data_IF_815138417982
#
_entry.id   IF_815138417982
#
_cell.length_a   1.000
_cell.length_b   1.000
_cell.length_c   1.000
_cell.angle_alpha   90.00
_cell.angle_beta   90.00
_cell.angle_gamma   90.00
#
_symmetry.space_group_name_H-M   'P 1'
#
loop_
_entity.id
_entity.type
_entity.pdbx_description
1 polymer ?
#
# COMPACT_ATOMS: atom_id res chain seq x y z
N UNK A 1 15.54 1.08 7.95
CA UNK A 1 14.38 1.24 6.83
C UNK A 1 13.55 0.23 7.29
N UNK A 2 13.58 -0.94 7.40
CA UNK A 2 12.51 -1.84 8.50
C UNK A 2 11.36 -1.50 9.14
N UNK A 3 12.32 -0.57 10.21
CA UNK A 3 11.37 -0.29 11.13
C UNK A 3 10.25 0.64 11.07
N UNK A 4 10.79 1.78 9.92
CA UNK A 4 9.99 2.87 9.34
C UNK A 4 8.57 1.79 8.84
N UNK A 5 8.82 0.54 7.81
CA UNK A 5 8.34 -0.05 6.87
C UNK A 5 7.03 -0.94 8.48
N UNK A 6 7.85 -1.19 9.01
CA UNK A 6 7.18 -1.96 10.40
C UNK A 6 6.05 -1.05 11.19
N UNK A 7 6.26 0.21 11.28
CA UNK A 7 5.44 1.17 12.42
C UNK A 7 4.32 1.56 10.41
N UNK A 8 4.45 1.41 9.22
CA UNK A 8 3.48 2.02 8.96
C UNK A 8 2.65 0.68 8.01
N UNK A 9 3.39 -0.32 8.28
CA UNK A 9 2.65 -1.19 8.21
C UNK A 9 0.89 -1.63 8.11
N UNK A 10 0.00 -1.04 9.11
CA UNK A 10 -0.83 -1.04 9.30
C UNK A 10 -1.94 0.06 8.57
N UNK A 11 -1.42 0.78 8.88
CA UNK A 11 -2.10 1.99 7.73
C UNK A 11 -1.75 1.69 5.94
N UNK A 12 -0.71 1.13 5.18
CA UNK A 12 -0.56 0.73 4.49
C UNK A 12 -1.51 -0.79 4.11
N UNK A 13 -1.53 -1.57 4.98
CA UNK A 13 -2.70 -2.73 5.34
C UNK A 13 -3.75 -2.24 4.91
N UNK A 14 -4.15 -1.32 5.75
CA UNK A 14 -5.27 -0.55 5.40
C UNK A 14 -5.66 -0.36 3.94
N UNK A 15 -4.64 0.77 3.83
CA UNK A 15 -5.24 1.55 2.18
C UNK A 15 -5.05 0.48 1.25
N UNK A 16 -4.36 -0.83 1.49
CA UNK A 16 -4.49 -1.73 0.22
C UNK A 16 -5.82 -2.75 0.20
N UNK A 17 -6.18 -3.05 1.54
CA UNK A 17 -7.41 -3.47 1.73
C UNK A 17 -8.77 -3.01 1.69
N UNK A 18 -8.66 -1.42 1.06
CA UNK A 18 -10.21 -0.60 1.26
C UNK A 18 -9.74 -0.61 -0.13
N UNK A 19 -9.09 -0.65 -1.27
CA UNK A 19 -8.63 -0.30 -2.67
C UNK A 19 -9.34 -1.61 -3.15
N UNK A 20 -8.62 -2.79 -2.94
CA UNK A 20 -9.23 -4.33 -3.43
C UNK A 20 -10.41 -4.84 -3.08
N UNK A 21 -11.13 -4.34 -1.62
CA UNK A 21 -12.33 -4.72 -1.70
C UNK A 21 -13.02 -4.64 -2.78
N UNK A 22 -12.87 -3.71 -3.34
CA UNK A 22 -13.85 -3.55 -4.87
C UNK A 22 -13.77 -4.58 -5.37
N UNK A 23 -12.80 -4.87 -5.80
CA UNK A 23 -12.18 -5.78 -6.67
C UNK A 23 -11.97 -7.53 -6.52
N UNK A 24 -11.39 -7.77 -5.26
CA UNK A 24 -11.31 -9.10 -4.59
C UNK A 24 -12.02 -9.48 -3.55
N UNK A 25 -12.38 -10.56 -3.53
CA UNK A 25 -12.97 -11.25 -2.70
C UNK A 25 -12.16 -11.63 -1.33
N UNK A 26 -10.76 -11.86 -1.40
CA UNK A 26 -9.80 -11.66 -0.37
C UNK A 26 -9.07 -10.48 -0.25
N UNK A 27 -8.94 -10.01 1.01
CA UNK A 27 -8.10 -8.96 1.27
C UNK A 27 -6.33 -8.96 0.59
N UNK A 28 -5.42 -8.39 -0.41
CA UNK A 28 -4.13 -8.77 -0.54
C UNK A 28 -3.94 -8.45 0.97
N UNK A 29 -2.43 -8.52 1.07
CA UNK A 29 -1.78 -8.70 1.80
C UNK A 29 -0.28 -7.94 1.73
N UNK A 30 -0.04 -6.82 2.19
CA UNK A 30 1.67 -6.46 2.38
C UNK A 30 2.75 -6.81 3.07
N UNK A 31 3.81 -7.24 2.61
CA UNK A 31 4.77 -7.10 3.97
C UNK A 31 6.04 -5.99 3.71
N UNK A 32 6.71 -6.12 4.65
CA UNK A 32 7.85 -4.78 4.71
C UNK A 32 8.54 -4.93 3.68
N UNK A 33 9.05 -5.92 3.15
CA UNK A 33 9.85 -6.26 2.00
C UNK A 33 9.43 -5.78 0.61
N UNK A 34 7.77 -5.61 0.57
CA UNK A 34 7.43 -4.92 -0.52
C UNK A 34 7.14 -4.13 -0.41
N UNK A 35 8.00 -2.74 0.68
CA UNK A 35 7.43 -1.59 0.44
C UNK A 35 8.64 -0.78 -0.30
N UNK A 36 8.52 0.28 -0.86
CA UNK A 36 9.52 0.93 -1.12
C UNK A 36 9.31 2.67 -1.27
N UNK A 37 10.45 3.27 -0.62
CA UNK A 37 10.08 4.67 -0.52
C UNK A 37 10.44 5.64 -1.92
N UNK A 38 9.37 5.95 -2.48
CA UNK A 38 9.76 6.69 -4.06
C UNK A 38 10.06 7.86 -3.96
N UNK A 39 9.63 8.42 -2.25
CA UNK A 39 9.98 9.80 -2.31
C UNK A 39 9.39 10.49 -0.93
N UNK A 40 10.17 11.23 0.00
CA UNK A 40 9.95 11.40 1.46
C UNK A 40 10.32 13.28 1.31
N UNK A 41 9.63 13.48 1.83
CA UNK A 41 9.78 15.47 2.19
C UNK A 41 8.86 15.61 3.43
N UNK A 42 9.87 16.95 4.19
CA UNK A 42 9.40 17.37 4.89
C UNK A 42 8.85 18.58 4.83
N UNK A 43 7.16 19.05 4.94
CA UNK A 43 6.66 19.79 4.00
C UNK A 43 6.65 21.31 5.15
N UNK A 44 7.16 21.31 6.77
CA UNK A 44 6.53 22.02 7.37
C UNK A 44 8.08 23.28 8.15
N UNK A 45 9.31 22.90 6.95
CA UNK A 45 10.50 23.89 7.30
C UNK A 45 11.35 23.41 8.33
N UNK A 46 12.34 23.94 9.03
CA UNK A 46 13.59 23.25 9.53
C UNK A 46 12.90 22.93 11.12
N UNK A 47 12.99 22.14 11.23
CA UNK A 47 12.50 21.02 13.27
C UNK A 47 11.32 20.75 12.78
N UNK A 48 10.48 20.88 11.68
CA UNK A 48 9.17 20.47 11.87
C UNK A 48 8.81 18.67 11.35
N UNK A 49 7.57 18.25 12.01
CA UNK A 49 7.86 16.57 12.36
C UNK A 49 6.86 16.42 11.22
N UNK A 50 6.48 17.72 9.56
CA UNK A 50 5.08 16.79 9.09
C UNK A 50 5.90 16.84 8.39
N UNK A 51 5.69 15.35 7.56
CA UNK A 51 6.51 14.55 6.55
C UNK A 51 5.16 14.32 5.44
N UNK A 52 5.44 14.30 4.29
CA UNK A 52 5.42 13.69 3.17
C UNK A 52 5.81 12.50 2.01
N UNK A 53 4.90 11.69 2.31
CA UNK A 53 5.94 10.18 1.77
C UNK A 53 5.13 9.51 0.88
N UNK A 54 6.10 8.82 0.04
CA UNK A 54 4.81 8.60 -1.36
C UNK A 54 6.22 7.08 -0.99
N UNK A 55 5.22 6.24 -1.02
CA UNK A 55 5.42 4.57 -1.05
C UNK A 55 4.93 3.36 -2.34
N UNK A 56 5.93 3.23 -2.96
CA UNK A 56 5.48 2.04 -3.87
C UNK A 56 5.12 0.86 -3.05
N UNK A 57 4.33 -0.07 -3.33
CA UNK A 57 3.59 -0.61 -2.53
C UNK A 57 3.53 -2.18 -3.58
N UNK A 58 3.87 -3.77 -3.57
CA UNK A 58 3.49 -4.80 -4.06
C UNK A 58 2.70 -5.61 -3.52
N UNK A 59 1.18 -5.60 -3.35
CA UNK A 59 0.20 -6.41 -2.35
C UNK A 59 0.17 -7.91 -3.23
N UNK A 60 -0.21 -8.75 -2.29
CA UNK A 60 0.18 -10.36 -2.50
C UNK A 60 -1.14 -11.09 -2.13
N UNK A 61 -1.61 -12.27 -2.58
CA UNK A 61 -2.60 -13.44 -2.08
C UNK A 61 -2.05 -14.66 -1.95
N UNK A 62 -2.18 -15.33 -1.10
CA UNK A 62 -1.92 -16.92 -1.36
C UNK A 62 -0.09 -16.99 -1.31
N UNK A 63 0.30 -17.64 -1.41
CA UNK A 63 2.10 -18.37 -1.66
C UNK A 63 2.28 -16.76 -2.07
N UNK A 64 2.51 -16.01 -1.98
CA UNK A 64 2.95 -14.37 -2.87
C UNK A 64 2.94 -14.21 -4.26
N UNK A 65 1.98 -14.43 -4.30
CA UNK A 65 1.23 -14.35 -5.62
C UNK A 65 0.90 -12.66 -6.14
N UNK A 66 1.30 -11.52 -6.43
CA UNK A 66 1.05 -10.19 -7.38
C UNK A 66 -0.28 -10.32 -7.30
N UNK A 67 -0.57 -9.00 -7.06
CA UNK A 67 -2.34 -8.68 -7.27
C UNK A 67 -1.67 -7.09 -8.17
N UNK A 68 -1.16 -6.26 -8.13
CA UNK A 68 -0.80 -5.20 -8.37
C UNK A 68 0.10 -4.52 -7.46
N UNK A 69 0.53 -3.41 -8.19
CA UNK A 69 1.46 -2.43 -8.07
C UNK A 69 1.09 -1.01 -7.92
N UNK A 70 1.21 -0.29 -6.98
CA UNK A 70 0.35 0.65 -6.30
C UNK A 70 1.08 1.71 -5.79
N UNK A 71 0.84 2.99 -5.68
CA UNK A 71 1.93 4.36 -4.80
C UNK A 71 0.72 4.50 -4.36
N UNK A 72 0.97 4.66 -2.89
CA UNK A 72 0.57 5.51 -1.72
C UNK A 72 0.98 6.60 -1.05
N UNK A 73 0.32 7.73 -1.27
CA UNK A 73 1.15 8.70 -0.15
C UNK A 73 0.39 9.23 0.54
N UNK A 74 1.49 9.01 1.86
CA UNK A 74 1.24 9.42 3.10
C UNK A 74 1.57 10.92 3.60
N UNK A 75 0.66 11.37 4.40
CA UNK A 75 1.03 12.82 5.40
C UNK A 75 0.88 12.19 6.94
N UNK A 76 2.55 12.11 7.11
CA UNK A 76 2.98 11.73 9.09
C UNK A 76 3.43 13.12 9.69
N UNK A 77 2.35 12.68 10.40
CA UNK A 77 2.47 13.85 11.88
C UNK A 77 3.18 13.56 13.33
N UNK A 78 3.66 13.28 14.13
CA UNK A 78 3.74 12.97 15.26
C UNK A 78 2.88 11.91 16.20
N UNK A 79 1.74 12.33 16.02
CA UNK A 79 0.21 11.90 16.29
C UNK A 79 -0.44 11.24 15.11
N UNK A 80 -0.25 11.03 14.28
CA UNK A 80 -1.23 10.73 12.68
C UNK A 80 -0.36 10.45 11.73
N UNK A 81 -0.90 9.56 11.15
CA UNK A 81 -0.37 8.67 9.78
C UNK A 81 -1.59 8.58 8.91
N UNK A 82 -1.94 9.71 7.79
CA UNK A 82 -2.99 9.64 6.83
C UNK A 82 -2.90 9.19 5.75
N UNK A 83 -3.09 8.72 5.06
CA UNK A 83 -3.36 8.61 3.68
C UNK A 83 -3.62 9.82 2.89
N UNK A 84 -2.93 10.19 2.08
CA UNK A 84 -3.82 11.52 1.53
C UNK A 84 -3.95 11.31 -0.32
N UNK A 85 -3.25 9.77 -0.55
CA UNK A 85 -3.64 9.60 -2.38
C UNK A 85 -3.39 8.23 -2.31
N UNK A 86 -4.48 7.15 -3.04
CA UNK A 86 -3.59 6.22 -3.69
C UNK A 86 -4.25 6.01 -4.96
N UNK A 87 -3.20 5.50 -5.53
CA UNK A 87 -2.60 5.76 -7.21
C UNK A 87 -2.75 4.16 -7.36
N UNK A 88 -3.51 3.88 -8.07
CA UNK A 88 -2.77 1.86 -9.06
C UNK A 88 -2.42 2.33 -9.60
N UNK A 89 -1.18 1.44 -10.51
CA UNK A 89 -0.35 1.62 -11.47
C UNK A 89 -0.80 0.56 -12.45
N UNK A 90 -0.62 -0.69 -12.30
CA UNK A 90 -0.23 -2.02 -12.89
C UNK A 90 -1.16 -3.22 -12.15
N UNK A 91 -2.01 -3.90 -12.73
CA UNK A 91 -2.72 -4.93 -12.31
C UNK A 91 -1.72 -6.29 -12.63
N UNK A 92 -1.52 -7.40 -11.86
CA UNK A 92 -0.82 -8.53 -11.98
C UNK A 92 -2.15 -9.67 -12.22
N UNK A 93 -1.63 -10.52 -13.42
CA UNK A 93 -2.54 -11.38 -13.86
C UNK A 93 -2.42 -12.83 -12.92
N UNK A 94 -2.78 -13.35 -11.93
CA UNK A 94 -3.39 -14.26 -10.77
C UNK A 94 -3.35 -15.53 -11.68
N UNK A 95 -2.90 -16.71 -11.33
CA UNK A 95 -2.72 -17.83 -11.77
C UNK A 95 -4.33 -18.68 -11.88
N UNK A 96 -4.45 -19.63 -12.61
CA UNK A 96 -5.54 -19.83 -13.03
C UNK A 96 -6.16 -20.55 -12.11
N UNK A 97 -5.72 -20.86 -10.83
CA UNK A 97 -6.21 -21.69 -9.56
C UNK A 97 -6.05 -20.60 -8.88
N UNK A 98 -6.26 -19.02 -8.79
CA UNK A 98 -6.61 -18.16 -8.10
C UNK A 98 -7.25 -16.86 -8.91
N UNK A 99 -8.15 -17.47 -9.61
CA UNK A 99 -9.15 -16.48 -10.25
C UNK A 99 -10.31 -15.93 -9.90
N UNK A 100 -10.73 -17.08 -9.17
CA UNK A 100 -11.97 -17.26 -8.15
C UNK A 100 -12.05 -16.21 -7.19
N UNK A 101 -11.06 -15.88 -6.74
CA UNK A 101 -10.92 -14.50 -5.65
C UNK A 101 -11.60 -13.63 -6.89
N UNK A 102 -11.11 -13.08 -7.87
CA UNK A 102 -11.85 -12.19 -8.65
C UNK A 102 -12.99 -11.49 -8.74
N UNK A 103 -13.99 -10.86 -8.01
CA UNK A 103 -14.80 -10.10 -8.18
C UNK A 103 -15.85 -9.68 -9.48
N UNK A 104 -16.23 -10.45 -10.14
CA UNK A 104 -17.20 -10.36 -11.42
C UNK A 104 -17.58 -8.57 -11.99
N UNK A 105 -17.60 -8.10 -12.49
CA UNK A 105 -17.57 -6.46 -12.27
C UNK A 105 -19.20 -6.45 -12.80
N UNK A 106 -20.02 -6.12 -11.94
CA UNK A 106 -21.27 -5.94 -12.10
C UNK A 106 -21.44 -5.41 -13.00
#
# INVERSE_FOLDING_TARGET
MDMFFSLLLPNVQEAVSNYYSDYLTISPLVYPYQIKILKMERTNGYRGFIFLVTLEVTPVVGPHNPVGRDQLTFSITPGEVKLKKFKHMETYELPPNWQDIIKKRK
#
